data_IF_727046156441
#
_entry.id   IF_727046156441
#
_cell.length_a   1.000
_cell.length_b   1.000
_cell.length_c   1.000
_cell.angle_alpha   90.00
_cell.angle_beta   90.00
_cell.angle_gamma   90.00
#
_symmetry.space_group_name_H-M   'P 1'
#
loop_
_entity.id
_entity.type
_entity.pdbx_description
1 polymer ?
#
# COMPACT_ATOMS: atom_id res chain seq x y z
N UNK A 1 -1.75 -7.21 -24.41
CA UNK A 1 -3.31 -6.27 -24.10
C UNK A 1 -3.51 -5.30 -23.39
N UNK A 2 -2.97 -4.08 -24.05
CA UNK A 2 -2.76 -2.83 -23.18
C UNK A 2 -3.60 -2.20 -22.23
N UNK A 3 -5.13 -2.57 -22.86
CA UNK A 3 -5.94 -1.90 -21.95
C UNK A 3 -5.96 -2.57 -20.99
N UNK A 4 -6.09 -3.83 -20.75
CA UNK A 4 -6.08 -4.74 -19.76
C UNK A 4 -5.24 -4.39 -18.37
N UNK A 5 -3.78 -3.72 -18.45
CA UNK A 5 -3.08 -3.21 -17.84
C UNK A 5 -3.85 -1.98 -17.17
N UNK A 6 -3.68 -1.11 -18.32
CA UNK A 6 -4.59 0.51 -17.66
C UNK A 6 -5.98 0.35 -16.74
N UNK A 7 -6.59 -0.70 -17.01
CA UNK A 7 -7.66 -0.78 -16.12
C UNK A 7 -7.31 -1.33 -14.77
N UNK A 8 -6.44 -2.32 -14.92
CA UNK A 8 -5.77 -2.86 -13.56
C UNK A 8 -5.31 -1.39 -12.56
N UNK A 9 -4.64 -0.42 -13.56
CA UNK A 9 -4.23 0.67 -12.84
C UNK A 9 -4.90 1.89 -12.57
N UNK A 10 -5.91 1.99 -13.40
CA UNK A 10 -7.20 2.78 -12.42
C UNK A 10 -7.86 1.68 -11.27
N UNK A 11 -8.20 0.76 -11.28
CA UNK A 11 -8.69 -0.09 -10.12
C UNK A 11 -7.49 0.37 -8.97
N UNK A 12 -6.31 0.55 -8.87
CA UNK A 12 -5.53 1.00 -7.85
C UNK A 12 -5.30 2.44 -7.65
N UNK A 13 -5.65 3.17 -8.86
CA UNK A 13 -5.82 4.34 -8.14
C UNK A 13 -7.19 4.96 -7.09
N UNK A 14 -8.73 3.65 -7.87
CA UNK A 14 -9.46 3.88 -7.10
C UNK A 14 -9.27 3.39 -5.76
N UNK A 15 -8.51 2.45 -5.61
CA UNK A 15 -8.27 1.81 -3.88
C UNK A 15 -7.68 2.57 -3.65
N UNK A 16 -6.32 3.26 -3.93
CA UNK A 16 -5.29 4.02 -3.09
C UNK A 16 -6.26 5.44 -2.84
N UNK A 17 -6.67 5.98 -3.38
CA UNK A 17 -7.75 7.20 -3.21
C UNK A 17 -8.68 6.35 -2.04
N UNK A 18 -9.78 5.27 -2.21
CA UNK A 18 -10.54 4.96 -0.88
C UNK A 18 -9.63 4.71 0.28
N UNK A 19 -8.22 4.36 0.12
CA UNK A 19 -7.50 4.07 1.81
C UNK A 19 -7.13 5.40 1.92
N UNK A 20 -6.40 6.96 0.79
CA UNK A 20 -6.24 8.20 1.43
C UNK A 20 -7.43 8.82 2.19
N UNK A 21 -8.71 8.78 1.80
CA UNK A 21 -10.16 8.68 2.47
C UNK A 21 -10.35 8.22 3.76
N UNK A 22 -10.12 7.36 3.77
CA UNK A 22 -10.43 6.27 4.72
C UNK A 22 -9.81 6.91 6.04
N UNK A 23 -7.75 6.81 5.62
CA UNK A 23 -7.24 7.59 6.54
C UNK A 23 -7.18 8.90 7.42
N UNK A 24 -7.64 9.30 6.03
CA UNK A 24 -8.06 11.40 6.29
C UNK A 24 -8.89 11.29 7.71
N UNK A 25 -10.48 10.52 7.17
CA UNK A 25 -11.63 10.44 8.20
C UNK A 25 -11.56 9.82 9.36
N UNK A 26 -10.43 8.74 9.72
CA UNK A 26 -9.52 8.36 10.91
C UNK A 26 -9.53 9.19 12.18
N UNK A 27 -10.44 8.62 13.21
CA UNK A 27 -9.64 9.67 14.15
C UNK A 27 -7.89 9.62 14.72
N UNK A 28 -7.46 8.64 14.64
CA UNK A 28 -5.75 8.16 14.55
C UNK A 28 -4.99 8.35 13.04
N UNK A 29 -5.49 9.18 12.32
CA UNK A 29 -5.20 9.62 11.14
C UNK A 29 -3.68 9.42 11.46
N UNK A 30 -2.45 9.78 11.99
CA UNK A 30 -1.31 9.92 11.67
C UNK A 30 -0.51 8.82 12.29
N UNK A 31 -1.37 7.85 13.44
CA UNK A 31 -0.64 6.53 13.63
C UNK A 31 -1.10 5.76 12.75
N UNK A 32 -2.77 5.73 11.56
CA UNK A 32 -2.37 5.02 10.42
C UNK A 32 -1.83 5.25 9.36
N UNK A 33 -1.98 6.13 9.31
CA UNK A 33 -0.27 7.17 8.21
C UNK A 33 1.04 6.71 8.24
N UNK A 34 1.52 6.49 9.59
CA UNK A 34 2.55 6.30 10.10
C UNK A 34 2.96 4.81 9.59
N UNK A 35 1.77 4.09 10.37
CA UNK A 35 1.80 1.98 9.69
C UNK A 35 1.98 1.68 8.03
N UNK A 36 0.51 2.33 8.10
CA UNK A 36 0.90 2.24 6.47
C UNK A 36 2.64 2.65 5.47
N UNK A 37 2.90 3.96 5.65
CA UNK A 37 4.20 3.83 4.84
C UNK A 37 5.16 3.27 5.25
N UNK A 38 5.26 2.98 6.80
CA UNK A 38 6.29 1.64 7.02
C UNK A 38 6.09 0.54 6.25
N UNK A 39 4.80 -0.38 6.19
CA UNK A 39 4.31 -1.35 5.57
C UNK A 39 4.66 -1.11 3.94
N UNK A 40 4.17 -0.04 3.20
CA UNK A 40 4.93 0.31 1.81
C UNK A 40 6.15 0.57 1.26
N UNK A 41 7.37 1.17 3.05
CA UNK A 41 8.66 1.18 2.68
C UNK A 41 9.41 0.00 2.33
N UNK A 42 8.77 -0.70 3.53
CA UNK A 42 9.15 -2.84 3.50
C UNK A 42 8.98 -3.08 2.27
N UNK A 43 7.62 -3.37 2.10
CA UNK A 43 7.26 -4.24 0.18
C UNK A 43 7.98 -3.50 -0.47
N UNK A 44 8.29 -2.19 -0.83
CA UNK A 44 8.85 -1.28 -2.01
C UNK A 44 10.26 -1.79 -1.69
N UNK A 45 11.26 -1.78 -0.60
CA UNK A 45 12.36 -2.16 -0.50
C UNK A 45 12.87 -3.38 -0.95
N UNK A 46 11.79 -4.62 -0.50
CA UNK A 46 12.03 -5.70 -0.83
C UNK A 46 12.18 -5.95 -2.32
N UNK A 47 10.53 -5.47 -2.93
CA UNK A 47 11.01 -5.30 -4.21
C UNK A 47 12.31 -4.41 -5.16
N UNK A 48 12.51 -3.67 -4.37
CA UNK A 48 14.06 -2.96 -5.13
C UNK A 48 14.89 -3.72 -4.79
N UNK A 49 15.21 -4.69 -3.97
CA UNK A 49 16.40 -5.53 -3.77
C UNK A 49 16.20 -6.87 -4.62
N UNK A 50 15.05 -7.29 -4.83
CA UNK A 50 14.56 -8.21 -5.45
C UNK A 50 14.62 -8.02 -7.49
N UNK A 51 14.94 -6.62 -7.59
CA UNK A 51 15.26 -6.27 -9.26
C UNK A 51 16.40 -6.12 -8.97
N UNK A 52 17.45 -5.68 -8.21
CA UNK A 52 18.66 -5.61 -7.95
C UNK A 52 19.28 -7.05 -8.53
N UNK A 53 18.99 -7.94 -7.85
CA UNK A 53 19.55 -9.42 -7.50
C UNK A 53 19.29 -10.27 -8.53
N UNK A 54 17.81 -10.21 -9.14
CA UNK A 54 17.17 -10.73 -10.14
C UNK A 54 17.09 -10.14 -11.65
N UNK A 55 17.37 -10.92 -12.57
CA UNK A 55 17.52 -10.57 -14.02
C UNK A 55 16.47 -11.88 -15.07
N UNK A 56 15.30 -11.62 -14.97
CA UNK A 56 14.21 -12.07 -15.64
C UNK A 56 14.43 -11.53 -17.04
N UNK A 57 13.31 -12.37 -18.05
CA UNK A 57 13.26 -11.37 -19.30
C UNK A 57 12.17 -10.92 -18.66
N UNK A 58 11.32 -9.86 -19.76
CA UNK A 58 10.23 -9.87 -20.00
C UNK A 58 9.11 -10.41 -20.40
N UNK A 59 8.01 -10.93 -19.79
CA UNK A 59 6.67 -11.78 -20.35
C UNK A 59 6.29 -11.56 -21.64
N UNK A 60 5.93 -9.76 -21.37
CA UNK A 60 5.66 -9.31 -22.90
C UNK A 60 6.25 -9.04 -23.73
N UNK A 61 6.05 -9.39 -24.81
CA UNK A 61 6.80 -8.75 -26.04
C UNK A 61 6.20 -7.72 -26.97
N UNK A 62 5.51 -6.78 -26.37
CA UNK A 62 4.65 -6.07 -26.76
C UNK A 62 5.14 -4.54 -26.25
N UNK A 63 5.42 -4.80 -24.93
CA UNK A 63 6.28 -3.51 -24.09
C UNK A 63 7.00 -2.64 -24.16
N UNK A 64 7.23 -1.56 -24.84
CA UNK A 64 8.14 -0.93 -25.43
C UNK A 64 9.61 -0.58 -24.45
N UNK A 65 10.27 -0.87 -24.69
CA UNK A 65 11.53 -0.58 -23.68
C UNK A 65 12.44 0.24 -24.05
N UNK A 66 13.01 1.57 -23.39
CA UNK A 66 13.76 2.65 -23.78
C UNK A 66 15.01 2.03 -23.60
N UNK A 67 16.04 1.91 -24.61
CA UNK A 67 17.39 1.68 -24.79
C UNK A 67 17.85 2.11 -23.47
N UNK A 68 19.57 1.38 -23.08
CA UNK A 68 19.87 1.78 -22.13
C UNK A 68 21.01 2.84 -22.62
N UNK A 69 20.67 3.88 -21.17
CA UNK A 69 21.67 5.10 -21.49
C UNK A 69 23.45 4.96 -21.82
N UNK A 70 23.96 5.05 -22.63
CA UNK A 70 25.69 5.18 -22.26
C UNK A 70 26.31 6.09 -21.85
N UNK A 71 25.24 7.08 -21.06
CA UNK A 71 26.06 8.17 -19.93
C UNK A 71 25.56 8.11 -19.00
N UNK A 72 25.77 7.83 -17.80
CA UNK A 72 25.46 8.12 -16.14
C UNK A 72 25.81 9.37 -15.73
N UNK A 73 24.98 10.70 -16.08
CA UNK A 73 25.27 12.18 -15.82
C UNK A 73 24.49 12.31 -14.45
N UNK A 74 24.45 12.55 -13.21
CA UNK A 74 23.78 12.33 -12.01
C UNK A 74 22.53 13.67 -12.20
N UNK A 75 22.28 14.33 -13.19
CA UNK A 75 21.43 15.26 -14.20
C UNK A 75 20.39 14.44 -14.13
N UNK A 76 20.62 13.61 -15.72
CA UNK A 76 19.39 12.56 -15.68
C UNK A 76 19.07 11.33 -15.09
N UNK A 77 19.67 11.20 -14.32
CA UNK A 77 18.78 10.18 -13.28
C UNK A 77 18.40 10.97 -12.26
N UNK A 78 18.49 12.23 -11.95
CA UNK A 78 17.68 13.12 -11.24
C UNK A 78 16.30 13.40 -11.78
N UNK A 79 16.01 13.85 -13.19
CA UNK A 79 15.47 13.69 -14.07
C UNK A 79 14.49 12.63 -14.59
N UNK A 80 15.00 11.35 -14.02
CA UNK A 80 14.14 10.19 -14.10
C UNK A 80 13.14 10.08 -13.11
N UNK A 81 14.45 10.01 -11.81
CA UNK A 81 13.42 9.63 -10.56
C UNK A 81 12.37 10.82 -10.61
N UNK A 82 12.38 11.65 -10.66
CA UNK A 82 11.43 13.08 -10.88
C UNK A 82 9.96 12.55 -11.83
N UNK A 83 10.59 12.12 -12.79
CA UNK A 83 9.61 11.95 -13.74
C UNK A 83 8.89 10.52 -13.37
N UNK A 84 9.57 9.44 -12.67
CA UNK A 84 9.12 8.39 -12.33
C UNK A 84 7.92 8.88 -10.70
N UNK A 85 8.49 9.67 -10.18
CA UNK A 85 7.87 9.76 -8.91
C UNK A 85 6.60 10.89 -8.94
N UNK A 86 6.59 11.79 -10.45
CA UNK A 86 5.46 12.60 -11.02
C UNK A 86 4.52 11.63 -11.35
N UNK A 87 5.13 10.64 -11.86
CA UNK A 87 3.67 9.34 -11.94
C UNK A 87 3.25 8.54 -11.20
N UNK A 88 3.88 8.71 -9.95
CA UNK A 88 3.09 7.62 -8.49
C UNK A 88 3.83 6.26 -8.73
N UNK A 89 4.33 6.04 -9.83
CA UNK A 89 5.18 4.24 -10.83
C UNK A 89 3.67 4.06 -11.60
N UNK A 90 2.85 4.70 -11.51
CA UNK A 90 1.98 3.69 -12.80
C UNK A 90 2.46 4.23 -14.26
N UNK A 91 1.83 3.40 -15.05
CA UNK A 91 2.05 3.89 -16.32
C UNK A 91 1.10 4.45 -17.22
N UNK A 92 -0.07 4.75 -17.16
CA UNK A 92 -1.22 5.74 -17.10
C UNK A 92 -1.05 6.82 -18.24
N UNK A 93 0.17 7.29 -18.22
CA UNK A 93 0.69 8.66 -18.89
C UNK A 93 1.46 8.51 -20.11
N UNK A 94 1.94 6.89 -20.36
CA UNK A 94 3.26 6.31 -21.39
C UNK A 94 4.49 7.19 -21.17
N UNK A 95 4.68 7.43 -19.61
CA UNK A 95 6.04 7.84 -19.45
C UNK A 95 6.90 6.42 -18.85
N UNK A 96 6.44 5.20 -18.13
CA UNK A 96 6.96 4.01 -17.24
C UNK A 96 7.46 3.57 -18.39
N UNK A 97 8.44 3.70 -19.75
CA UNK A 97 9.28 2.96 -20.53
C UNK A 97 10.37 1.96 -19.65
N UNK A 98 11.26 2.40 -18.69
CA UNK A 98 11.84 1.52 -18.16
C UNK A 98 11.25 -0.46 -17.75
N UNK A 99 12.77 -1.11 -18.22
CA UNK A 99 12.24 -2.58 -18.07
C UNK A 99 13.19 -3.02 -16.89
N UNK A 100 12.43 -3.98 -16.52
CA UNK A 100 13.09 -4.13 -14.87
C UNK A 100 12.86 -5.69 -14.97
N UNK A 101 13.19 -6.36 -14.08
CA UNK A 101 12.67 -7.36 -13.21
C UNK A 101 11.21 -7.80 -12.73
N UNK A 102 9.97 -8.61 -13.17
CA UNK A 102 9.04 -8.37 -12.71
C UNK A 102 8.81 -9.35 -11.67
N UNK A 103 9.62 -10.22 -10.82
CA UNK A 103 9.15 -11.19 -10.24
C UNK A 103 8.25 -10.75 -8.88
N UNK A 104 8.39 -9.06 -8.30
CA UNK A 104 7.92 -8.45 -7.06
C UNK A 104 6.81 -7.56 -8.02
N UNK A 105 5.75 -8.25 -8.16
CA UNK A 105 4.22 -7.13 -8.69
C UNK A 105 4.17 -6.44 -8.18
N UNK A 106 3.72 -5.07 -8.16
CA UNK A 106 3.84 -3.90 -7.74
C UNK A 106 2.44 -3.52 -7.59
N UNK A 107 1.70 -3.60 -8.89
CA UNK A 107 0.36 -3.63 -8.96
C UNK A 107 -0.63 -4.49 -8.03
N UNK A 108 0.20 -5.56 -8.02
CA UNK A 108 -0.44 -6.65 -7.08
C UNK A 108 -0.06 -6.27 -5.72
N UNK A 109 0.77 -6.12 -5.46
CA UNK A 109 1.01 -5.71 -3.78
C UNK A 109 0.35 -3.99 -3.23
N UNK A 110 -0.21 -3.10 -4.54
CA UNK A 110 -0.96 -2.00 -3.88
C UNK A 110 -2.38 -2.67 -3.59
N UNK A 111 -2.79 -3.31 -4.96
CA UNK A 111 -4.34 -3.56 -4.65
C UNK A 111 -4.43 -4.48 -3.77
N UNK A 112 -3.88 -5.79 -3.04
CA UNK A 112 -3.44 -6.28 -1.92
C UNK A 112 -3.39 -5.53 -0.63
N UNK A 113 -2.32 -4.21 -0.74
CA UNK A 113 -2.53 -3.77 0.41
C UNK A 113 -3.83 -3.10 0.73
N UNK A 114 -3.72 -2.53 -0.38
CA UNK A 114 -5.11 -1.36 -0.63
C UNK A 114 -6.42 -2.35 0.62
N UNK A 115 -6.80 -3.12 -0.42
CA UNK A 115 -8.09 -4.25 0.40
C UNK A 115 -7.56 -4.53 1.89
N UNK A 116 -6.46 -4.80 2.23
CA UNK A 116 -5.87 -4.76 3.67
C UNK A 116 -6.22 -3.46 4.91
N UNK A 117 -6.03 -2.50 4.35
CA UNK A 117 -6.00 -1.31 5.03
C UNK A 117 -7.45 -0.98 4.94
N UNK A 118 -8.03 -1.36 3.94
CA UNK A 118 -9.85 -0.60 4.12
C UNK A 118 -10.08 -2.04 4.65
N UNK A 119 -10.10 -3.35 5.14
CA UNK A 119 -10.47 -3.85 5.89
C UNK A 119 -10.28 -4.27 7.41
N UNK A 120 -9.15 -3.90 7.62
CA UNK A 120 -8.58 -3.34 8.61
C UNK A 120 -9.03 -1.89 9.68
N UNK A 121 -8.74 -0.97 8.90
CA UNK A 121 -9.11 0.17 9.75
C UNK A 121 -10.81 0.70 8.67
N UNK A 122 -11.35 0.19 8.64
CA UNK A 122 -12.66 0.42 8.40
C UNK A 122 -13.80 -0.10 9.61
N UNK A 123 -14.77 0.22 9.85
CA UNK A 123 -15.50 -0.18 10.73
C UNK A 123 -16.11 -1.52 10.30
N UNK A 124 -16.68 -2.63 10.99
CA UNK A 124 -16.96 -3.85 10.65
C UNK A 124 -18.57 -3.67 10.12
N UNK A 125 -19.28 -3.05 10.47
CA UNK A 125 -20.95 -2.59 9.80
C UNK A 125 -21.08 -2.37 8.65
N UNK A 126 -19.63 -1.56 8.02
CA UNK A 126 -19.50 -1.28 6.56
C UNK A 126 -19.38 -2.81 5.38
N UNK A 127 -20.00 -3.39 5.42
CA UNK A 127 -19.31 -4.89 4.70
C UNK A 127 -19.40 -4.73 3.49
N UNK A 128 -20.70 -4.01 2.68
CA UNK A 128 -20.42 -3.03 1.39
C UNK A 128 -18.67 -3.11 0.83
N UNK A 129 -18.51 -2.24 1.86
CA UNK A 129 -17.07 -1.40 1.26
C UNK A 129 -15.98 -2.73 1.31
N UNK A 130 -16.25 -3.36 2.28
CA UNK A 130 -15.50 -4.63 2.51
C UNK A 130 -15.12 -5.77 1.19
N UNK A 131 -16.67 -5.90 0.74
CA UNK A 131 -16.58 -6.76 -0.60
C UNK A 131 -16.52 -6.06 -1.91
N UNK A 132 -16.50 -4.52 -1.69
CA UNK A 132 -16.24 -3.60 -2.84
C UNK A 132 -14.62 -3.90 -2.97
N UNK A 133 -13.53 -3.77 -1.71
CA UNK A 133 -12.67 -3.79 -1.85
C UNK A 133 -11.84 -5.03 -2.59
N UNK A 134 -12.49 -5.94 -1.75
CA UNK A 134 -12.43 -7.22 -2.39
C UNK A 134 -12.17 -7.35 -3.59
N UNK A 135 -13.51 -7.09 -4.27
CA UNK A 135 -13.83 -7.70 -5.48
C UNK A 135 -13.03 -6.88 -6.24
N UNK A 136 -12.20 -5.69 -5.89
CA UNK A 136 -11.51 -3.88 -6.92
C UNK A 136 -10.33 -5.12 -6.92
N UNK A 137 -10.02 -5.96 -5.63
CA UNK A 137 -8.30 -6.38 -5.87
C UNK A 137 -8.31 -7.55 -6.58
N UNK A 138 -9.45 -8.12 -6.46
CA UNK A 138 -9.73 -9.86 -7.32
C UNK A 138 -9.48 -9.42 -8.78
N UNK A 139 -10.32 -8.31 -9.11
CA UNK A 139 -10.71 -8.04 -10.73
C UNK A 139 -9.09 -7.36 -11.58
N UNK A 140 -8.49 -5.96 -10.28
CA UNK A 140 -7.24 -5.97 -10.36
C UNK A 140 -6.40 -6.83 -10.63
N UNK A 141 -6.13 -8.00 -9.89
CA UNK A 141 -5.37 -9.09 -10.20
C UNK A 141 -5.37 -9.96 -11.28
N UNK A 142 -6.53 -10.21 -11.69
CA UNK A 142 -7.02 -10.73 -13.00
C UNK A 142 -6.69 -9.92 -14.14
N UNK A 143 -7.06 -8.88 -14.02
CA UNK A 143 -6.51 -7.91 -15.47
C UNK A 143 -4.60 -7.95 -15.34
N UNK A 144 -4.02 -7.71 -14.41
CA UNK A 144 -2.83 -7.77 -14.36
C UNK A 144 -1.76 -9.07 -14.95
N UNK A 145 -2.80 -10.45 -14.89
CA UNK A 145 -2.67 -11.46 -15.13
C UNK A 145 -2.90 -11.49 -16.91
N UNK A 146 -4.09 -11.14 -17.26
CA UNK A 146 -4.49 -10.79 -18.43
C UNK A 146 -3.61 -9.86 -19.55
N UNK A 147 -3.47 -8.94 -18.91
CA UNK A 147 -2.38 -7.95 -19.22
C UNK A 147 -1.00 -8.74 -19.84
N UNK A 148 -0.37 -9.98 -19.00
CA UNK A 148 0.60 -10.99 -19.50
C UNK A 148 1.89 -10.01 -18.71
N UNK A 149 1.71 -8.85 -17.90
CA UNK A 149 2.40 -8.12 -17.65
C UNK A 149 3.59 -8.82 -16.68
N UNK A 150 2.81 -9.70 -16.28
CA UNK A 150 3.70 -9.94 -15.20
C UNK A 150 3.30 -11.56 -15.33
N UNK A 151 4.40 -13.13 -14.27
CA UNK A 151 4.11 -14.40 -14.21
C UNK A 151 2.98 -14.62 -13.31
N UNK A 152 2.16 -15.69 -13.38
CA UNK A 152 1.37 -15.81 -11.92
C UNK A 152 2.55 -16.11 -10.82
N UNK A 153 3.86 -16.67 -11.25
CA UNK A 153 4.81 -16.30 -9.81
C UNK A 153 4.91 -15.24 -9.30
N UNK A 154 5.14 -14.49 -9.96
CA UNK A 154 5.56 -12.78 -9.15
C UNK A 154 4.16 -11.82 -8.57
N UNK A 155 2.78 -12.83 -9.15
CA UNK A 155 1.56 -12.29 -7.97
C UNK A 155 1.56 -13.02 -7.00
N UNK A 156 1.74 -14.22 -7.10
CA UNK A 156 1.53 -15.48 -5.70
C UNK A 156 2.67 -14.96 -4.96
N UNK A 157 3.92 -14.78 -5.39
CA UNK A 157 5.39 -14.17 -4.18
C UNK A 157 4.89 -12.81 -3.38
N UNK A 158 4.43 -12.02 -4.74
CA UNK A 158 3.63 -10.48 -3.92
C UNK A 158 2.19 -10.65 -3.05
N UNK A 159 1.50 -11.47 -3.40
CA UNK A 159 0.45 -11.90 -2.48
C UNK A 159 0.85 -12.42 -1.30
N UNK A 160 1.97 -13.25 -1.23
CA UNK A 160 2.17 -14.10 -0.30
C UNK A 160 3.06 -13.07 1.02
N UNK A 161 3.85 -12.14 0.51
CA UNK A 161 4.66 -11.45 1.04
C UNK A 161 4.06 -10.25 1.67
N UNK A 162 2.65 -9.77 0.70
CA UNK A 162 2.18 -7.95 1.27
C UNK A 162 1.49 -8.79 2.28
N UNK A 163 0.56 -9.68 2.08
CA UNK A 163 -0.33 -10.33 3.94
C UNK A 163 0.70 -11.04 4.54
N UNK A 164 1.45 -11.50 4.68
CA UNK A 164 2.46 -12.19 5.62
C UNK A 164 2.69 -10.90 6.24
N UNK A 165 3.60 -10.07 5.71
CA UNK A 165 4.00 -8.64 6.15
C UNK A 165 3.01 -7.57 7.15
N UNK A 166 1.53 -7.75 6.50
CA UNK A 166 0.64 -7.17 7.24
C UNK A 166 -0.08 -7.87 8.32
N UNK A 167 -0.14 -9.10 8.35
CA UNK A 167 -0.62 -9.78 9.45
C UNK A 167 0.53 -10.26 10.71
N UNK A 168 1.69 -10.12 10.18
CA UNK A 168 2.71 -10.05 11.16
C UNK A 168 3.02 -8.68 11.86
N UNK A 169 2.78 -7.70 11.25
CA UNK A 169 3.07 -6.48 11.57
C UNK A 169 1.77 -6.00 12.74
N UNK A 170 0.69 -6.38 12.23
CA UNK A 170 -0.52 -6.08 13.31
C UNK A 170 -0.68 -6.72 14.37
N UNK A 171 0.11 -8.08 14.31
CA UNK A 171 0.08 -8.90 15.28
C UNK A 171 0.79 -8.54 16.45
N UNK A 172 1.75 -8.24 15.80
CA UNK A 172 2.94 -7.64 16.50
C UNK A 172 2.39 -5.75 17.48
N UNK A 173 1.89 -5.30 16.70
CA UNK A 173 1.07 -4.15 17.28
C UNK A 173 0.09 -4.22 18.13
N UNK A 174 -0.60 -5.16 17.93
CA UNK A 174 -2.11 -5.53 18.81
C UNK A 174 -1.69 -5.95 19.77
N UNK A 175 -0.29 -6.73 20.17
CA UNK A 175 -0.01 -7.62 21.48
C UNK A 175 1.11 -7.10 22.07
N UNK A 176 1.04 -5.82 23.52
CA UNK A 176 2.02 -5.11 23.87
C UNK A 176 3.00 -6.17 24.81
N UNK A 177 2.70 -7.66 24.64
CA UNK A 177 4.23 -8.29 25.60
C UNK A 177 4.79 -8.67 24.07
N UNK A 178 4.41 -8.31 22.56
CA UNK A 178 5.35 -8.54 21.72
C UNK A 178 6.65 -7.63 21.27
N UNK A 179 5.82 -6.54 21.42
CA UNK A 179 6.13 -5.00 21.26
C UNK A 179 7.52 -4.96 21.95
N UNK A 180 7.56 -5.65 23.50
CA UNK A 180 8.83 -5.92 23.98
C UNK A 180 9.89 -6.97 23.67
N UNK A 181 10.76 -6.57 23.72
CA UNK A 181 12.20 -7.32 23.20
C UNK A 181 11.98 -8.77 24.27
N UNK A 182 11.82 -9.85 24.26
CA UNK A 182 11.95 -10.80 24.80
C UNK A 182 12.36 -12.14 24.19
N UNK A 183 12.96 -12.77 25.69
CA UNK A 183 14.16 -13.77 24.61
C UNK A 183 13.13 -14.88 23.97
N UNK A 184 11.91 -14.75 24.19
CA UNK A 184 11.27 -15.90 23.25
C UNK A 184 10.56 -15.39 22.01
N UNK A 185 10.77 -14.15 21.91
CA UNK A 185 10.02 -13.67 20.75
C UNK A 185 10.48 -13.71 19.37
N UNK A 186 10.78 -14.77 18.59
CA UNK A 186 11.18 -14.77 17.49
C UNK A 186 11.43 -13.96 16.51
N UNK A 187 10.16 -13.36 15.96
CA UNK A 187 9.73 -12.36 15.53
C UNK A 187 10.35 -11.05 15.68
N UNK A 188 11.10 -10.76 17.10
CA UNK A 188 11.95 -10.20 16.88
C UNK A 188 13.20 -9.79 16.42
N UNK A 189 13.63 -11.23 16.02
CA UNK A 189 14.88 -11.43 14.86
C UNK A 189 15.10 -10.52 13.77
N UNK A 190 13.37 -10.29 12.71
CA UNK A 190 13.29 -9.46 11.68
C UNK A 190 14.14 -8.84 11.86
N UNK A 191 14.84 -8.46 10.65
CA UNK A 191 16.06 -6.96 10.20
C UNK A 191 15.04 -5.73 10.53
N UNK A 192 14.03 -6.12 10.11
CA UNK A 192 12.59 -4.97 10.20
C UNK A 192 12.22 -4.53 11.14
N UNK A 193 12.18 -5.81 12.37
CA UNK A 193 11.70 -5.39 13.73
C UNK A 193 12.17 -3.84 14.35
N UNK A 194 13.12 -3.42 14.41
CA UNK A 194 13.72 -1.92 14.99
C UNK A 194 12.76 -0.91 14.35
N UNK A 195 12.90 -1.08 13.43
CA UNK A 195 12.35 0.18 12.80
C UNK A 195 10.45 0.22 13.39
N UNK A 196 9.82 -1.28 12.66
CA UNK A 196 8.51 -1.28 13.87
C UNK A 196 8.33 -0.45 15.41
N UNK A 197 9.60 -1.31 16.37
CA UNK A 197 9.86 -0.42 17.48
C UNK A 197 9.46 0.82 17.31
N UNK A 198 10.67 1.68 16.89
CA UNK A 198 10.89 3.12 16.77
C UNK A 198 9.31 3.81 16.48
N UNK A 199 8.62 3.08 15.35
CA UNK A 199 7.28 4.01 15.06
C UNK A 199 6.15 3.45 15.86
N UNK A 200 6.05 2.30 16.38
CA UNK A 200 4.78 1.59 17.99
C UNK A 200 5.19 2.48 18.98
N UNK A 201 6.94 2.66 19.71
CA UNK A 201 6.78 2.86 21.02
C UNK A 201 5.63 3.92 21.81
N UNK A 202 5.39 4.71 21.27
CA UNK A 202 3.91 5.65 21.77
C UNK A 202 2.73 5.09 21.82
N UNK A 203 2.02 3.89 21.40
CA UNK A 203 1.32 3.66 20.88
C UNK A 203 0.73 2.36 21.74
N UNK A 204 -0.37 2.59 22.60
CA UNK A 204 -0.34 1.80 24.18
C UNK A 204 -1.56 0.83 23.74
N UNK A 205 -1.40 -0.32 22.52
CA UNK A 205 -2.37 -1.16 22.51
C UNK A 205 -3.39 -0.92 20.94
N UNK A 206 -4.46 -1.77 21.34
CA UNK A 206 -5.06 -1.94 19.79
C UNK A 206 -5.70 -0.59 19.29
N UNK A 207 -5.32 0.15 17.49
CA UNK A 207 -6.15 1.47 17.61
C UNK A 207 -7.26 1.32 17.14
N UNK A 208 -8.62 1.91 18.53
CA UNK A 208 -10.00 1.46 17.94
C UNK A 208 -10.53 2.35 16.04
N UNK A 209 -10.91 1.62 15.79
CA UNK A 209 -11.83 1.97 14.55
C UNK A 209 -12.79 2.83 14.75
N UNK A 210 -12.19 4.24 14.91
CA UNK A 210 -13.20 5.05 15.40
C UNK A 210 -12.91 6.21 14.10
N UNK A 211 -14.16 6.91 13.78
CA UNK A 211 -14.05 7.91 12.88
C UNK A 211 -14.26 9.22 13.30
N UNK A 212 -13.29 10.70 12.71
CA UNK A 212 -13.70 11.68 12.85
C UNK A 212 -13.85 12.88 11.78
N UNK A 213 -14.59 13.35 11.25
CA UNK A 213 -14.56 14.81 10.64
C UNK A 213 -13.62 15.69 10.65
N UNK A 214 -13.07 15.84 9.38
CA UNK A 214 -11.48 16.83 9.76
C UNK A 214 -12.32 17.77 9.80
N UNK A 215 -12.89 18.18 9.13
CA UNK A 215 -13.71 19.69 8.97
C UNK A 215 -14.68 19.46 10.46
N UNK A 216 -14.14 20.14 11.27
CA UNK A 216 -15.11 20.41 12.22
C UNK A 216 -15.80 21.35 11.82
N UNK A 217 -16.87 20.95 11.59
CA UNK A 217 -17.78 22.13 11.40
C UNK A 217 -18.40 23.13 12.45
N UNK A 218 -17.86 24.18 12.03
CA UNK A 218 -18.08 25.50 13.24
C UNK A 218 -19.54 25.14 14.27
N UNK A 219 -19.49 24.98 15.49
CA UNK A 219 -20.27 24.99 16.55
C UNK A 219 -21.19 25.95 16.82
N UNK A 220 -21.52 26.85 15.06
CA UNK A 220 -22.32 27.90 15.23
C UNK A 220 -23.76 27.78 14.55
N UNK A 221 -24.32 26.39 14.06
CA UNK A 221 -25.59 26.05 13.72
C UNK A 221 -26.25 25.06 14.94
N UNK A 222 -25.22 24.68 15.95
CA UNK A 222 -26.87 24.05 17.23
C UNK A 222 -26.37 24.97 18.09
N UNK A 223 -27.01 25.98 18.09
CA UNK A 223 -27.35 27.21 19.19
C UNK A 223 -28.44 27.24 19.70
N UNK A 224 -28.60 26.28 20.99
CA UNK A 224 -29.42 26.67 22.00
C UNK A 224 -31.04 26.17 21.70
N UNK A 225 -31.26 24.65 21.95
CA UNK A 225 -32.06 24.64 22.28
C UNK A 225 -32.70 25.06 23.98
N UNK A 226 -33.28 25.56 24.11
CA UNK A 226 -33.62 26.31 25.45
C UNK A 226 -34.28 24.80 26.38
N UNK A 227 -33.64 24.94 27.82
CA UNK A 227 -33.77 23.97 29.00
C UNK A 227 -35.28 24.52 29.67
N UNK A 228 -35.99 23.48 29.08
CA UNK A 228 -38.08 23.86 29.86
C UNK A 228 -37.42 23.28 30.84
N UNK A 229 -37.52 24.15 31.84
CA UNK A 229 -37.91 23.81 33.04
C UNK A 229 -39.37 24.33 33.55
N UNK A 230 -40.11 22.56 33.97
CA UNK A 230 -41.33 22.55 34.29
C UNK A 230 -41.32 21.40 34.90
#
# INVERSE_FOLDING_TARGET
MDWALNVSEILIMIGVNSCIILIIFHKHRFIVMRRVFLLMALLYLMRSVTMYVTVLPVPSTTYYCSPKSNSTTPLLIAKRVFQLLSGFGLSINGKHTFCGDYIYSGHTVMLVLAYLIISEYSPKRFYAIHWAAWLNALVGIIMVLLAHGHYTIDVLIAYYVTTRLFWTYHTLANNQMLLKQSSNNYLSREWWFMYFRYFEKNIRGPVPRQYDCPISWPRRFFSKLPSRES
#
